data_IF_183880598550
#
_entry.id   IF_183880598550
#
_cell.length_a   1.000
_cell.length_b   1.000
_cell.length_c   1.000
_cell.angle_alpha   90.00
_cell.angle_beta   90.00
_cell.angle_gamma   90.00
#
_symmetry.space_group_name_H-M   'P 1'
#
loop_
_entity.id
_entity.type
_entity.pdbx_description
1 polymer ?
#
# COMPACT_ATOMS: atom_id res chain seq x y z
N UNK A 1 -7.19 -2.15 7.99
CA UNK A 1 -8.20 -3.10 8.18
C UNK A 1 -7.48 -3.99 9.27
N UNK A 2 -8.20 -4.30 9.83
CA UNK A 2 -8.17 -5.82 10.79
C UNK A 2 -9.57 -6.29 10.23
N UNK A 3 -8.98 -7.68 9.14
CA UNK A 3 -9.94 -8.01 8.23
C UNK A 3 -10.53 -9.71 8.71
N UNK A 4 -9.71 -10.13 9.79
CA UNK A 4 -10.17 -11.15 10.26
C UNK A 4 -9.01 -12.06 9.03
N UNK A 5 -9.46 -13.62 10.01
CA UNK A 5 -8.16 -14.75 9.23
C UNK A 5 -9.13 -15.37 7.67
N UNK A 6 -10.26 -14.98 7.54
CA UNK A 6 -10.96 -15.15 6.06
C UNK A 6 -10.74 -14.58 5.22
N UNK A 7 -10.53 -13.57 5.10
CA UNK A 7 -9.83 -12.28 4.43
C UNK A 7 -8.87 -12.98 3.16
N UNK A 8 -9.42 -12.64 1.56
CA UNK A 8 -9.08 -13.29 0.64
C UNK A 8 -8.26 -11.65 -0.18
N UNK A 9 -7.43 -11.73 -0.90
CA UNK A 9 -6.90 -11.30 -2.02
C UNK A 9 -7.91 -10.54 -2.74
N UNK A 10 -9.03 -11.84 -3.34
CA UNK A 10 -9.77 -10.96 -4.48
C UNK A 10 -11.00 -10.30 -3.67
N UNK A 11 -11.63 -10.90 -2.61
CA UNK A 11 -12.39 -10.23 -1.51
C UNK A 11 -11.69 -8.75 -1.64
N UNK A 12 -10.56 -8.08 -1.26
CA UNK A 12 -9.74 -6.72 -0.68
C UNK A 12 -10.15 -6.22 -2.08
N UNK A 13 -9.92 -6.80 -3.55
CA UNK A 13 -9.73 -5.94 -4.52
C UNK A 13 -11.27 -6.09 -4.92
N UNK A 14 -12.23 -6.72 -4.54
CA UNK A 14 -13.49 -6.27 -4.77
C UNK A 14 -13.95 -5.32 -4.04
N UNK A 15 -13.65 -5.19 -2.69
CA UNK A 15 -13.70 -4.06 -1.77
C UNK A 15 -13.13 -3.12 -2.11
N UNK A 16 -12.25 -2.65 -2.76
CA UNK A 16 -11.48 -1.28 -3.10
C UNK A 16 -11.27 -0.90 -4.64
N UNK A 17 -11.99 -2.07 -5.65
CA UNK A 17 -12.25 -1.96 -6.99
C UNK A 17 -12.96 -0.61 -7.34
N UNK A 18 -13.98 -0.29 -6.87
CA UNK A 18 -15.66 0.70 -7.10
C UNK A 18 -14.29 2.12 -6.53
N UNK A 19 -13.90 2.29 -5.41
CA UNK A 19 -13.19 3.30 -5.24
C UNK A 19 -11.88 3.82 -5.59
N UNK A 20 -11.03 2.75 -6.07
CA UNK A 20 -9.98 2.69 -7.08
C UNK A 20 -10.17 3.64 -8.48
N UNK A 21 -11.60 3.12 -8.92
CA UNK A 21 -11.93 3.62 -10.13
C UNK A 21 -12.77 4.94 -10.09
N UNK A 22 -13.52 5.25 -9.56
CA UNK A 22 -13.87 6.22 -8.96
C UNK A 22 -12.95 7.61 -8.45
N UNK A 23 -11.99 7.18 -8.11
CA UNK A 23 -10.93 8.30 -7.54
C UNK A 23 -9.67 8.75 -8.31
N UNK A 24 -9.41 7.47 -9.62
CA UNK A 24 -8.94 7.92 -10.80
C UNK A 24 -9.41 8.54 -11.92
N UNK A 25 -10.76 8.29 -12.20
CA UNK A 25 -11.93 9.23 -12.71
C UNK A 25 -11.89 10.62 -12.36
N UNK A 26 -11.50 11.28 -11.21
CA UNK A 26 -11.85 12.04 -11.03
C UNK A 26 -11.24 13.19 -11.18
N UNK A 27 -9.90 12.76 -11.76
CA UNK A 27 -9.13 14.22 -12.22
C UNK A 27 -8.05 14.18 -11.20
N UNK A 28 -7.75 13.32 -10.50
CA UNK A 28 -6.34 13.38 -9.17
C UNK A 28 -5.50 13.54 -9.91
N UNK A 29 -4.45 14.22 -9.59
CA UNK A 29 -2.85 13.73 -9.95
C UNK A 29 -2.39 12.60 -9.71
N UNK A 30 -2.43 12.43 -8.46
CA UNK A 30 -1.65 11.14 -8.12
C UNK A 30 -3.18 10.07 -7.26
N UNK A 31 -2.84 9.31 -6.71
CA UNK A 31 -3.63 7.75 -5.60
C UNK A 31 -2.64 7.59 -4.82
N UNK A 32 -3.77 8.09 -3.55
CA UNK A 32 -2.65 8.05 -2.04
C UNK A 32 -2.98 6.39 -1.15
N UNK A 33 -2.51 5.94 -1.70
CA UNK A 33 -2.75 4.86 -0.76
C UNK A 33 -2.21 4.78 0.41
N UNK A 34 -2.42 4.99 1.92
CA UNK A 34 -2.20 5.67 2.69
C UNK A 34 -2.31 4.62 4.01
N UNK A 35 -1.76 4.35 5.27
CA UNK A 35 -1.97 3.90 6.16
C UNK A 35 -2.11 1.83 5.87
N UNK A 36 -1.45 1.56 4.92
CA UNK A 36 -1.61 0.07 4.59
C UNK A 36 -1.25 -0.59 5.29
N UNK A 37 -2.19 -1.59 6.37
CA UNK A 37 -1.70 -2.38 7.28
C UNK A 37 -0.94 -3.84 7.35
N UNK A 38 -1.15 -4.00 6.05
CA UNK A 38 -0.59 -5.77 5.79
C UNK A 38 -0.43 -5.91 4.14
N UNK A 39 0.33 -6.72 4.30
CA UNK A 39 1.03 -7.19 2.36
C UNK A 39 0.12 -7.53 1.84
N UNK A 40 -1.36 -7.83 2.18
CA UNK A 40 -2.22 -8.66 1.01
C UNK A 40 -3.23 -7.57 0.63
N UNK A 41 -3.40 -6.45 1.59
CA UNK A 41 -4.14 -5.23 1.44
C UNK A 41 -3.25 -4.41 0.14
N UNK A 42 -1.65 -3.89 0.52
CA UNK A 42 -0.83 -3.39 -0.18
C UNK A 42 -1.02 -4.43 -2.09
N UNK A 43 -1.03 -6.04 -1.54
CA UNK A 43 -0.62 -6.42 -3.34
C UNK A 43 -2.43 -6.61 -4.15
N UNK A 44 -3.66 -6.18 -3.17
CA UNK A 44 -4.70 -5.78 -3.68
C UNK A 44 -4.99 -4.61 -4.64
N UNK A 45 -4.25 -3.36 -3.96
CA UNK A 45 -3.83 -2.14 -4.73
C UNK A 45 -3.13 -1.73 -5.92
N UNK A 46 -2.09 -3.11 -5.15
CA UNK A 46 -0.83 -2.88 -6.40
C UNK A 46 -1.64 -4.02 -7.68
N UNK A 47 -2.51 -4.92 -7.57
CA UNK A 47 -3.10 -5.58 -8.53
C UNK A 47 -4.21 -4.76 -9.25
N UNK A 48 -4.80 -4.14 -9.02
CA UNK A 48 -5.96 -3.58 -8.83
C UNK A 48 -5.62 -2.21 -10.04
N UNK A 49 -4.13 -1.73 -9.54
CA UNK A 49 -3.83 -0.44 -11.17
C UNK A 49 -2.91 -1.29 -11.88
N UNK A 50 -3.07 -2.18 -11.72
CA UNK A 50 -2.47 -3.15 -13.31
C UNK A 50 -3.88 -3.33 -13.89
N UNK A 51 -4.73 -4.49 -13.35
CA UNK A 51 -6.02 -4.67 -13.75
C UNK A 51 -6.87 -3.90 -14.57
N UNK A 52 -7.31 -2.93 -13.56
CA UNK A 52 -8.28 -2.17 -14.58
C UNK A 52 -7.26 -1.12 -15.03
N UNK A 53 -5.94 -1.10 -15.46
CA UNK A 53 -5.49 -0.05 -16.48
C UNK A 53 -5.30 1.30 -16.12
N UNK A 54 -5.09 1.39 -14.70
CA UNK A 54 -5.37 2.68 -13.95
C UNK A 54 -4.00 3.41 -14.55
N UNK A 55 -4.12 4.93 -15.46
CA UNK A 55 -2.87 5.88 -15.44
C UNK A 55 -2.79 6.81 -14.37
N UNK A 56 -3.66 6.82 -13.43
CA UNK A 56 -3.17 8.13 -12.50
C UNK A 56 -1.74 7.26 -12.18
N UNK A 57 -0.81 8.16 -11.43
CA UNK A 57 0.72 7.57 -10.82
C UNK A 57 0.06 7.07 -9.34
N UNK A 58 0.69 6.25 -8.25
CA UNK A 58 0.07 6.37 -6.90
C UNK A 58 1.45 6.38 -6.17
N UNK A 59 1.12 6.45 -4.72
CA UNK A 59 2.05 5.82 -3.85
C UNK A 59 1.73 5.11 -3.05
N UNK A 60 2.32 4.67 -2.12
CA UNK A 60 1.87 3.69 -1.06
C UNK A 60 2.56 4.11 -0.16
N UNK A 61 2.03 4.13 1.30
CA UNK A 61 2.31 4.29 2.86
C UNK A 61 1.48 3.86 3.85
N UNK A 62 2.79 2.63 4.31
CA UNK A 62 2.70 1.89 5.55
C UNK A 62 3.36 2.17 6.76
N UNK A 63 2.42 1.62 7.53
CA UNK A 63 2.68 2.20 9.12
C UNK A 63 2.87 1.02 9.82
N UNK A 64 4.14 1.69 10.66
CA UNK A 64 4.77 0.45 11.78
C UNK A 64 4.40 0.74 13.12
N UNK A 65 4.61 -0.51 14.41
CA UNK A 65 4.52 -0.27 15.69
C UNK A 65 5.97 -0.65 16.08
N UNK A 66 6.71 -0.93 15.85
CA UNK A 66 7.77 -1.60 16.06
C UNK A 66 9.43 -1.02 15.17
N UNK A 67 9.07 -0.75 14.25
CA UNK A 67 10.31 -0.15 12.92
C UNK A 67 10.93 -1.06 12.21
N UNK A 68 10.08 -2.22 12.56
CA UNK A 68 10.80 -3.43 11.25
C UNK A 68 9.85 -4.25 10.34
N UNK A 69 8.63 -3.95 10.75
CA UNK A 69 6.94 -5.07 10.21
C UNK A 69 6.08 -3.64 10.35
N UNK A 70 5.28 -3.95 9.50
CA UNK A 70 3.84 -3.18 9.02
C UNK A 70 3.08 -3.77 10.20
N UNK A 71 2.08 -3.15 10.65
CA UNK A 71 1.30 -3.51 11.83
C UNK A 71 0.33 -4.43 11.91
N UNK A 72 0.65 -5.65 10.76
CA UNK A 72 -0.23 -6.87 10.78
C UNK A 72 0.73 -7.75 11.20
N UNK A 73 2.43 -7.25 11.59
CA UNK A 73 3.34 -8.37 11.94
C UNK A 73 4.05 -8.50 10.45
N UNK A 74 3.65 -8.14 9.20
CA UNK A 74 4.40 -8.12 7.86
C UNK A 74 5.59 -7.74 7.69
N UNK A 75 6.51 -8.00 7.03
CA UNK A 75 8.15 -7.39 6.95
C UNK A 75 7.77 -5.92 6.13
N UNK A 76 7.90 -5.34 6.36
CA UNK A 76 8.33 -3.93 5.98
C UNK A 76 8.83 -3.56 4.76
N UNK A 77 9.95 -4.34 4.24
CA UNK A 77 10.90 -4.05 3.33
C UNK A 77 10.00 -5.14 2.22
N UNK A 78 9.26 -6.81 2.59
CA UNK A 78 8.49 -7.31 1.58
C UNK A 78 7.32 -6.66 1.00
N UNK A 79 6.98 -6.09 2.12
CA UNK A 79 5.44 -5.00 1.43
C UNK A 79 6.22 -3.81 0.81
N UNK A 80 6.85 -3.39 0.90
CA UNK A 80 7.33 -2.32 -0.14
C UNK A 80 8.34 -3.05 -1.74
N UNK A 81 8.77 -3.86 -1.18
CA UNK A 81 9.36 -4.54 -2.41
C UNK A 81 8.42 -5.00 -3.25
N UNK A 82 7.01 -5.42 -2.94
CA UNK A 82 6.00 -5.98 -3.70
C UNK A 82 5.53 -5.27 -4.45
N UNK A 83 4.86 -3.88 -3.85
CA UNK A 83 4.38 -2.74 -4.45
C UNK A 83 5.55 -1.58 -5.41
N UNK A 84 6.98 -1.83 -5.25
CA UNK A 84 7.94 -1.50 -6.07
C UNK A 84 7.69 -2.32 -7.73
N UNK A 85 7.07 -3.28 -7.55
CA UNK A 85 7.31 -3.99 -8.75
C UNK A 85 6.05 -3.28 -9.49
N UNK A 86 5.07 -2.75 -8.98
CA UNK A 86 4.04 -2.10 -10.26
C UNK A 86 4.78 -0.80 -10.56
N UNK A 87 4.41 -0.58 -12.08
CA UNK A 87 5.29 0.61 -12.44
C UNK A 87 4.15 1.95 -12.32
N UNK A 88 3.18 2.10 -11.72
CA UNK A 88 2.37 2.69 -11.70
C UNK A 88 2.28 3.51 -10.59
N UNK A 89 3.68 2.73 -9.46
CA UNK A 89 3.59 3.32 -8.35
C UNK A 89 5.06 4.04 -8.27
N UNK A 90 5.27 5.51 -8.63
CA UNK A 90 5.87 6.16 -8.14
C UNK A 90 7.04 6.49 -6.76
N UNK A 91 6.36 6.43 -5.24
CA UNK A 91 6.43 6.75 -4.16
C UNK A 91 6.44 5.43 -3.43
N UNK A 92 7.25 5.19 -2.30
CA UNK A 92 6.99 4.45 -1.19
C UNK A 92 7.14 5.00 -0.26
N UNK A 93 6.67 5.07 1.02
CA UNK A 93 6.57 5.76 2.44
C UNK A 93 6.28 4.62 3.69
N UNK A 94 6.28 5.61 4.28
CA UNK A 94 5.76 5.43 5.93
C UNK A 94 5.22 6.56 6.13
N UNK A 95 3.76 6.40 6.83
CA UNK A 95 3.16 7.22 7.72
C UNK A 95 2.70 6.79 9.16
N UNK A 96 2.10 7.69 9.73
CA UNK A 96 1.08 7.20 11.19
C UNK A 96 2.08 5.96 11.88
N UNK A 97 3.56 6.34 12.30
CA UNK A 97 4.25 5.88 12.95
C UNK A 97 5.15 6.62 13.30
N UNK A 98 5.48 5.80 15.08
CA UNK A 98 5.48 7.10 15.61
C UNK A 98 7.06 7.02 15.21
N UNK A 99 7.69 8.61 15.09
CA UNK A 99 8.47 9.53 15.18
C UNK A 99 10.05 8.84 15.49
N UNK A 100 10.69 8.12 16.50
CA UNK A 100 11.22 7.14 16.96
C UNK A 100 12.08 5.88 15.93
N UNK A 101 11.10 5.33 14.90
CA UNK A 101 10.97 4.67 13.84
C UNK A 101 11.65 4.86 12.39
N UNK A 102 10.50 6.19 12.13
CA UNK A 102 10.67 6.89 10.72
C UNK A 102 11.98 6.89 10.12
N UNK A 103 13.24 7.15 10.86
CA UNK A 103 14.18 7.12 10.29
C UNK A 103 14.87 5.71 10.12
N UNK A 104 14.80 4.68 10.98
CA UNK A 104 15.14 3.50 10.38
C UNK A 104 14.59 2.74 9.45
N UNK A 105 13.17 3.16 9.29
CA UNK A 105 12.52 2.33 8.62
C UNK A 105 12.32 3.66 6.84
N UNK A 106 12.37 4.38 6.84
CA UNK A 106 13.23 5.18 5.73
C UNK A 106 14.35 4.64 4.94
N UNK A 107 15.53 3.96 6.09
CA UNK A 107 16.51 3.53 5.48
C UNK A 107 16.19 2.38 4.84
N UNK A 108 15.35 1.73 5.49
CA UNK A 108 15.10 0.00 5.26
C UNK A 108 14.78 -0.03 3.80
N UNK A 109 13.30 0.61 3.28
CA UNK A 109 12.34 0.85 2.26
C UNK A 109 13.43 2.16 0.76
N UNK A 110 13.62 1.27 0.15
CA UNK A 110 14.28 1.89 -1.18
C UNK A 110 13.24 1.30 -1.94
N UNK A 111 13.34 2.55 -3.03
CA UNK A 111 12.40 2.55 -4.75
C UNK A 111 13.21 2.83 -5.61
#
# INVERSE_FOLDING_TARGET
GDYGPDITLQTLKDFHRRRVQVLADSGADLLAFETIPNKLEAQAYAELLEEDDIQVPAWFSFNSKDGVNVVSGDSMTECASLVDLCKKVVAIGINCTPPRFIHGLIISIQK
#
